data_IF_599153005695
#
_entry.id   IF_599153005695
#
_cell.length_a   1.000
_cell.length_b   1.000
_cell.length_c   1.000
_cell.angle_alpha   90.00
_cell.angle_beta   90.00
_cell.angle_gamma   90.00
#
_symmetry.space_group_name_H-M   'P 1'
#
loop_
_entity.id
_entity.type
_entity.pdbx_description
1 polymer ?
#
# COMPACT_ATOMS: atom_id res chain seq x y z
N UNK A 1 16.44 7.45 8.22
CA UNK A 1 16.15 7.27 6.79
C UNK A 1 16.71 8.61 6.42
N UNK A 2 17.29 8.12 5.41
CA UNK A 2 18.49 9.08 4.08
C UNK A 2 17.16 10.12 3.66
N UNK A 3 16.92 10.80 4.01
CA UNK A 3 15.89 11.91 2.36
C UNK A 3 16.81 12.60 1.27
N UNK A 4 15.96 12.22 -0.01
CA UNK A 4 16.69 12.76 -0.95
C UNK A 4 16.45 14.42 -0.72
N UNK A 5 15.49 15.09 -0.07
CA UNK A 5 15.08 16.55 0.36
C UNK A 5 15.00 16.65 1.54
N UNK A 6 15.00 18.12 1.98
CA UNK A 6 14.79 17.86 3.49
C UNK A 6 13.25 18.01 3.64
N UNK A 7 13.02 18.15 4.99
CA UNK A 7 11.56 17.77 5.75
C UNK A 7 10.50 18.89 5.22
N UNK A 8 11.36 20.61 5.20
CA UNK A 8 10.68 21.36 5.01
C UNK A 8 9.87 21.58 3.77
N UNK A 9 11.13 21.43 2.64
CA UNK A 9 11.00 21.29 1.29
C UNK A 9 10.31 19.64 0.79
N UNK A 10 10.05 18.74 1.45
CA UNK A 10 9.22 17.95 1.56
C UNK A 10 7.55 18.59 1.81
N UNK A 11 7.45 19.02 2.84
CA UNK A 11 6.34 19.93 3.57
C UNK A 11 5.61 21.09 2.51
N UNK A 12 6.55 21.49 1.68
CA UNK A 12 6.35 22.86 1.03
C UNK A 12 5.73 21.98 -0.09
N UNK A 13 6.80 20.94 -1.02
CA UNK A 13 6.23 19.54 -1.92
C UNK A 13 4.85 19.47 -1.80
N UNK A 14 4.69 18.78 -0.65
CA UNK A 14 2.97 18.49 -0.58
C UNK A 14 1.84 19.57 -0.58
N UNK A 15 2.03 20.50 0.71
CA UNK A 15 1.67 21.52 0.28
C UNK A 15 0.72 22.31 -0.41
N UNK A 16 2.02 22.58 -1.63
CA UNK A 16 1.81 22.83 -3.05
C UNK A 16 0.80 21.96 -4.12
N UNK A 17 1.19 20.93 -3.70
CA UNK A 17 0.60 19.57 -4.67
C UNK A 17 -1.06 19.98 -4.12
N UNK A 18 -1.32 19.89 -2.84
CA UNK A 18 -2.69 19.98 -2.23
C UNK A 18 -3.54 21.44 -2.81
N UNK A 19 -2.78 22.26 -2.66
CA UNK A 19 -3.37 23.51 -2.68
C UNK A 19 -3.83 24.13 -3.75
N UNK A 20 -2.67 23.49 -5.34
CA UNK A 20 -2.94 23.31 -6.54
C UNK A 20 -4.17 22.48 -7.19
N UNK A 21 -4.38 21.20 -6.81
CA UNK A 21 -5.13 20.59 -6.96
C UNK A 21 -7.00 20.72 -6.38
N UNK A 22 -6.64 20.98 -4.58
CA UNK A 22 -7.74 20.93 -3.42
C UNK A 22 -8.16 22.10 -3.10
N UNK A 23 -6.88 23.02 -3.26
CA UNK A 23 -6.78 24.31 -2.39
C UNK A 23 -5.90 23.30 -0.53
N UNK A 24 -5.99 24.75 0.32
CA UNK A 24 -4.81 24.51 1.45
C UNK A 24 -4.78 25.27 2.41
N UNK A 25 -5.65 25.28 3.31
CA UNK A 25 -6.19 25.91 4.04
C UNK A 25 -4.67 26.31 5.30
N UNK A 26 -3.69 27.40 4.66
CA UNK A 26 -2.20 27.31 5.68
C UNK A 26 -2.35 27.72 7.16
N UNK A 27 -3.13 28.67 7.36
CA UNK A 27 -3.63 28.99 8.88
C UNK A 27 -3.81 27.96 9.71
N UNK A 28 -4.49 26.86 8.92
CA UNK A 28 -5.43 25.53 10.13
C UNK A 28 -4.97 24.45 9.87
N UNK A 29 -4.18 24.03 8.71
CA UNK A 29 -3.45 22.83 8.29
C UNK A 29 -2.61 22.13 8.23
N UNK A 30 -1.66 23.62 8.54
CA UNK A 30 -0.04 23.51 8.43
C UNK A 30 0.43 22.66 9.26
N UNK A 31 0.19 22.58 10.84
CA UNK A 31 0.86 22.07 11.88
C UNK A 31 -0.07 20.75 12.25
N UNK A 32 -0.99 20.45 11.70
CA UNK A 32 -1.48 19.01 11.05
C UNK A 32 -0.70 18.22 9.55
N UNK A 33 -0.28 18.87 8.90
CA UNK A 33 0.36 18.60 7.64
C UNK A 33 1.73 17.83 8.33
N UNK A 34 2.35 19.12 8.88
CA UNK A 34 3.96 18.44 9.40
C UNK A 34 3.67 17.66 10.39
N UNK A 35 2.44 17.31 11.45
CA UNK A 35 2.66 16.60 12.21
C UNK A 35 2.42 14.84 11.57
N UNK A 36 1.52 15.32 10.79
CA UNK A 36 1.27 13.68 9.27
C UNK A 36 2.78 13.06 8.95
N UNK A 37 3.12 14.83 8.56
CA UNK A 37 4.52 14.38 7.50
C UNK A 37 5.42 13.33 8.15
N UNK A 38 5.82 14.07 9.77
CA UNK A 38 6.67 13.54 10.86
C UNK A 38 6.36 11.39 10.91
N UNK A 39 5.25 11.83 11.44
CA UNK A 39 4.47 10.06 11.38
C UNK A 39 4.65 9.59 10.34
N UNK A 40 4.66 9.67 9.25
CA UNK A 40 4.50 9.14 7.83
C UNK A 40 5.77 8.74 7.68
N UNK A 41 6.63 9.19 7.96
CA UNK A 41 8.31 8.92 7.39
C UNK A 41 8.63 8.18 8.17
N UNK A 42 8.20 8.04 9.58
CA UNK A 42 8.81 7.15 10.77
C UNK A 42 8.18 5.69 10.36
N UNK A 43 7.18 5.70 9.92
CA UNK A 43 6.25 4.38 9.31
C UNK A 43 6.46 4.47 8.07
N UNK A 44 7.42 5.20 6.86
CA UNK A 44 8.31 4.73 5.75
C UNK A 44 9.20 3.85 6.31
N UNK A 45 10.09 4.72 7.14
CA UNK A 45 11.71 3.68 7.44
C UNK A 45 11.34 2.64 7.77
N UNK A 46 10.54 2.11 9.18
CA UNK A 46 9.85 0.67 9.03
C UNK A 46 9.68 0.16 7.58
N UNK A 47 9.00 0.54 7.15
CA UNK A 47 8.08 -0.23 6.12
C UNK A 47 8.95 -0.89 5.14
N UNK A 48 10.13 0.73 4.45
CA UNK A 48 11.10 0.73 3.66
C UNK A 48 12.59 -0.46 4.07
N UNK A 49 12.98 -0.45 5.68
CA UNK A 49 13.70 -1.35 6.09
C UNK A 49 13.16 -3.15 5.61
N UNK A 50 12.23 -3.31 5.40
CA UNK A 50 11.73 -4.46 5.24
C UNK A 50 11.63 -5.01 3.71
N UNK A 51 12.13 -3.73 2.94
CA UNK A 51 12.21 -3.61 1.43
C UNK A 51 13.32 -4.21 1.08
N UNK A 52 13.58 -5.35 -0.13
CA UNK A 52 14.87 -5.48 -0.59
C UNK A 52 14.66 -4.96 -2.04
N UNK A 53 14.39 -4.14 -2.01
CA UNK A 53 14.34 -2.95 -3.49
C UNK A 53 15.34 -2.71 -3.43
N UNK A 54 16.62 -2.23 -4.08
CA UNK A 54 17.75 -1.33 -3.88
C UNK A 54 17.61 0.02 -4.10
N UNK A 55 16.30 0.38 -4.56
CA UNK A 55 16.08 1.74 -4.92
C UNK A 55 15.40 2.55 -3.06
N UNK A 56 14.88 1.17 -2.38
CA UNK A 56 14.72 2.27 -1.05
C UNK A 56 16.21 1.86 -0.12
N UNK A 57 17.06 1.72 -0.47
CA UNK A 57 18.38 1.77 0.12
C UNK A 57 19.50 2.55 -0.19
N UNK A 58 19.87 3.63 0.71
CA UNK A 58 21.33 3.92 0.41
C UNK A 58 22.58 4.28 1.03
N UNK A 59 23.38 4.37 0.78
CA UNK A 59 24.59 4.24 1.55
C UNK A 59 24.25 3.28 3.10
N UNK A 60 23.90 2.28 2.69
CA UNK A 60 23.99 1.62 3.96
C UNK A 60 22.67 1.50 4.80
N UNK A 61 21.48 2.77 4.42
CA UNK A 61 20.84 2.54 5.53
C UNK A 61 19.38 2.72 4.75
N UNK A 62 18.34 2.88 5.31
CA UNK A 62 16.85 3.39 4.70
C UNK A 62 16.77 4.52 3.88
N UNK A 63 16.24 4.67 2.34
CA UNK A 63 16.32 6.25 1.59
C UNK A 63 15.14 6.05 1.23
N UNK A 64 14.61 7.69 1.17
CA UNK A 64 13.40 7.77 0.43
C UNK A 64 13.49 9.43 -0.54
N UNK A 65 12.91 8.75 -1.77
CA UNK A 65 13.09 10.21 -2.75
C UNK A 65 11.21 10.31 -2.89
N UNK A 66 11.05 11.70 -2.91
CA UNK A 66 9.71 11.76 -3.62
C UNK A 66 9.53 11.94 -4.33
N UNK A 67 10.62 11.77 -5.58
CA UNK A 67 10.45 11.94 -6.86
C UNK A 67 10.30 10.36 -7.67
N UNK A 68 10.87 9.24 -6.68
CA UNK A 68 10.26 7.76 -7.16
C UNK A 68 8.78 7.51 -6.94
N UNK A 69 7.75 7.44 -7.81
CA UNK A 69 6.17 7.28 -7.40
C UNK A 69 6.44 6.66 -6.08
N UNK A 70 6.72 4.90 -6.50
CA UNK A 70 6.43 3.98 -5.35
C UNK A 70 6.23 3.95 -4.22
N UNK A 71 7.58 4.80 -3.45
CA UNK A 71 7.86 5.48 -2.50
C UNK A 71 7.13 6.12 -2.12
N UNK A 72 6.58 7.70 -2.66
CA UNK A 72 5.63 8.62 -3.02
C UNK A 72 4.16 7.88 -2.55
N UNK A 73 3.88 7.00 -2.95
CA UNK A 73 2.77 6.28 -3.16
C UNK A 73 3.02 5.73 -1.47
N UNK A 74 3.59 4.98 -1.42
CA UNK A 74 3.52 4.33 0.24
C UNK A 74 3.31 5.36 1.10
N UNK A 75 4.26 6.45 1.05
CA UNK A 75 3.89 7.92 1.63
C UNK A 75 2.75 8.16 2.05
N UNK A 76 2.17 9.19 0.98
CA UNK A 76 1.54 9.58 0.72
C UNK A 76 0.08 8.76 1.15
N UNK A 77 -0.05 7.55 1.69
CA UNK A 77 -0.67 6.48 2.28
C UNK A 77 -0.63 6.51 3.25
N UNK A 78 0.72 6.65 4.37
CA UNK A 78 0.88 6.69 5.29
C UNK A 78 0.65 8.12 5.95
N UNK A 79 0.64 9.11 5.05
CA UNK A 79 0.38 10.45 5.39
C UNK A 79 -1.14 10.79 5.68
N UNK A 80 -2.02 10.44 4.49
CA UNK A 80 -3.11 10.35 4.64
C UNK A 80 -3.77 9.65 6.26
N UNK A 81 -3.26 8.03 6.11
CA UNK A 81 -3.82 7.39 7.49
C UNK A 81 -3.18 8.41 8.86
N UNK A 82 -2.13 8.30 8.47
CA UNK A 82 -1.51 9.06 9.71
C UNK A 82 -2.59 10.59 10.43
N UNK A 83 -3.00 11.31 9.70
CA UNK A 83 -3.53 12.54 9.56
C UNK A 83 -4.78 12.00 10.14
N UNK A 84 -5.95 11.34 9.32
CA UNK A 84 -6.91 10.65 9.91
C UNK A 84 -6.69 10.30 11.82
N UNK A 85 -5.84 9.45 11.43
CA UNK A 85 -5.64 8.46 13.47
C UNK A 85 -4.80 9.67 14.38
N UNK A 86 -4.34 10.83 14.09
CA UNK A 86 -3.79 12.13 15.20
C UNK A 86 -4.96 13.00 15.27
N UNK A 87 -5.42 12.89 13.84
CA UNK A 87 -6.87 14.19 13.73
C UNK A 87 -7.94 13.94 13.08
N UNK A 88 -8.69 13.46 14.25
CA UNK A 88 -9.94 12.57 13.67
C UNK A 88 -11.15 13.89 13.45
N UNK A 89 -10.60 15.21 13.19
CA UNK A 89 -11.76 16.24 12.77
C UNK A 89 -10.68 16.92 11.48
N UNK A 90 -9.97 16.56 11.48
CA UNK A 90 -9.07 16.80 10.25
C UNK A 90 -9.27 16.15 8.70
N UNK A 91 -10.51 15.27 8.79
CA UNK A 91 -10.80 14.35 8.14
C UNK A 91 -10.60 14.57 6.07
N UNK A 92 -11.04 16.36 6.11
CA UNK A 92 -11.31 16.97 4.76
C UNK A 92 -10.01 16.79 4.15
N UNK A 93 -8.85 17.31 4.77
CA UNK A 93 -7.36 17.06 4.93
C UNK A 93 -6.67 15.25 4.12
N UNK A 94 -7.39 14.64 5.55
CA UNK A 94 -7.30 13.05 4.86
C UNK A 94 -7.29 12.84 3.70
N UNK A 95 -8.76 13.21 3.23
CA UNK A 95 -9.27 12.68 1.76
C UNK A 95 -8.48 13.47 0.75
N UNK A 96 -8.19 14.62 1.03
CA UNK A 96 -6.90 15.37 -0.19
C UNK A 96 -5.73 14.69 -0.33
N UNK A 97 -5.22 14.30 0.71
CA UNK A 97 -4.03 13.90 0.48
C UNK A 97 -4.51 11.74 0.16
N UNK A 98 -4.90 11.37 0.68
CA UNK A 98 -5.45 10.19 -0.46
C UNK A 98 -5.92 10.23 -1.83
N UNK A 99 -6.99 11.74 -2.36
CA UNK A 99 -6.97 11.91 -3.59
C UNK A 99 -5.76 12.17 -3.94
N UNK A 100 -4.85 13.42 -3.76
CA UNK A 100 -3.68 13.41 -4.39
C UNK A 100 -2.75 12.27 -4.89
N UNK A 101 -2.98 10.75 -4.05
CA UNK A 101 -2.16 9.49 -4.14
C UNK A 101 -3.03 9.11 -5.12
N UNK A 102 -4.12 9.05 -5.44
CA UNK A 102 -5.00 8.61 -6.42
C UNK A 102 -4.85 9.19 -7.68
N UNK A 103 -4.51 10.95 -7.64
CA UNK A 103 -4.48 11.61 -9.11
C UNK A 103 -2.97 11.29 -9.40
N UNK A 104 -1.74 11.20 -8.52
CA UNK A 104 -0.79 11.16 -8.87
C UNK A 104 -0.52 9.41 -9.40
N UNK A 105 -0.72 8.94 -8.80
CA UNK A 105 -0.38 7.40 -8.73
C UNK A 105 -0.83 6.09 -9.42
N UNK A 106 -2.35 6.66 -10.01
CA UNK A 106 -3.31 5.49 -10.06
C UNK A 106 -3.98 4.67 -9.27
N UNK A 107 -3.69 4.85 -7.50
CA UNK A 107 -3.98 3.67 -6.88
C UNK A 107 -4.86 4.48 -5.75
N UNK A 108 -5.99 3.52 -5.67
CA UNK A 108 -7.23 3.75 -4.81
C UNK A 108 -6.49 2.44 -3.59
N UNK A 109 -5.92 3.57 -2.96
CA UNK A 109 -5.70 2.99 -1.33
C UNK A 109 -6.33 4.03 0.05
N UNK A 110 -7.99 3.65 0.27
CA UNK A 110 -8.51 4.70 1.18
C UNK A 110 -7.70 4.56 2.70
N UNK A 111 -7.62 5.53 3.26
CA UNK A 111 -7.22 5.74 4.64
C UNK A 111 -7.45 5.35 5.63
N UNK A 112 -8.95 4.75 5.43
CA UNK A 112 -9.32 3.72 6.82
C UNK A 112 -8.91 2.25 6.43
N UNK A 113 -8.46 2.24 5.12
CA UNK A 113 -7.73 0.32 5.14
C UNK A 113 -6.48 0.23 6.12
N UNK A 114 -6.89 -0.96 6.73
CA UNK A 114 -5.59 -1.18 8.01
C UNK A 114 -4.06 -1.74 6.77
N UNK A 115 -3.40 -1.10 6.03
CA UNK A 115 -2.63 -1.65 6.03
C UNK A 115 -1.37 -2.41 6.98
N UNK A 116 -0.56 -3.57 6.75
CA UNK A 116 0.28 -3.92 7.60
C UNK A 116 1.69 -2.82 7.85
N UNK A 117 2.40 -2.85 8.77
CA UNK A 117 3.53 -1.81 8.97
C UNK A 117 4.50 -2.07 7.99
N UNK A 118 4.99 -3.63 7.61
CA UNK A 118 5.47 -3.48 6.21
C UNK A 118 4.84 -4.23 4.81
N UNK A 119 4.59 -3.29 4.14
CA UNK A 119 3.92 -3.73 2.67
C UNK A 119 4.64 -3.50 1.86
N UNK A 120 4.67 -3.76 0.51
CA UNK A 120 5.02 -3.26 -1.18
C UNK A 120 4.20 -3.64 -2.18
N UNK A 121 4.38 -2.06 -2.83
CA UNK A 121 4.04 -2.09 -4.05
C UNK A 121 4.91 -2.11 -5.42
N UNK A 122 4.38 -2.55 -6.54
CA UNK A 122 5.53 -2.40 -7.61
C UNK A 122 3.92 -1.77 -8.89
N UNK A 123 4.99 -0.88 -9.68
CA UNK A 123 4.01 -0.19 -10.23
C UNK A 123 2.56 -0.09 -10.50
N UNK A 124 1.96 0.53 -8.94
CA UNK A 124 0.43 0.39 -8.74
C UNK A 124 -0.65 0.90 -9.51
N UNK A 125 -0.32 1.81 -10.65
CA UNK A 125 -1.47 1.66 -11.15
C UNK A 125 -3.13 1.04 -11.50
N UNK A 126 -3.44 1.64 -11.16
CA UNK A 126 -5.23 1.13 -11.78
C UNK A 126 -5.49 -0.36 -10.79
N UNK A 127 -4.44 -0.19 -9.61
CA UNK A 127 -4.57 -1.07 -8.28
C UNK A 127 -5.83 -0.14 -7.11
N UNK A 128 -7.06 -1.33 -7.19
CA UNK A 128 -7.82 -0.55 -5.93
C UNK A 128 -7.81 -1.83 -4.57
N UNK A 129 -7.21 -1.73 -3.24
CA UNK A 129 -7.15 -2.21 -2.47
C UNK A 129 -8.48 -1.75 -1.31
N UNK A 130 -9.30 -2.60 -1.28
CA UNK A 130 -10.34 -2.42 -0.38
C UNK A 130 -10.23 -2.65 1.00
N UNK A 131 -11.17 -2.66 1.56
CA UNK A 131 -10.92 -3.13 3.17
C UNK A 131 -10.99 -4.76 2.73
N UNK A 132 -9.90 -5.38 3.82
CA UNK A 132 -9.52 -6.44 4.18
C UNK A 132 -8.57 -6.46 5.89
N UNK A 133 -8.48 -7.98 6.17
CA UNK A 133 -7.51 -8.29 6.53
C UNK A 133 -6.06 -8.33 6.04
N UNK A 134 -4.96 -7.50 5.81
CA UNK A 134 -3.86 -7.73 5.20
C UNK A 134 -2.37 -8.13 6.11
N UNK A 135 -2.45 -9.25 6.21
CA UNK A 135 -0.80 -9.78 6.46
C UNK A 135 0.52 -9.41 6.70
N UNK A 136 1.48 -8.87 7.19
CA UNK A 136 3.04 -8.77 7.29
C UNK A 136 3.60 -9.18 5.86
N UNK A 137 4.23 -8.13 5.21
CA UNK A 137 5.00 -8.32 4.34
C UNK A 137 4.25 -8.39 3.04
N UNK A 138 2.70 -8.03 3.00
CA UNK A 138 1.62 -7.76 1.52
C UNK A 138 2.27 -7.18 0.58
N UNK A 139 2.56 -7.62 -1.01
CA UNK A 139 3.05 -6.72 -2.11
C UNK A 139 1.59 -7.27 -3.17
N UNK A 140 1.69 -6.14 -3.78
CA UNK A 140 1.11 -5.91 -5.05
C UNK A 140 1.60 -4.91 -6.49
N UNK A 141 1.30 -5.88 -7.39
CA UNK A 141 1.87 -5.54 -8.74
C UNK A 141 0.45 -4.07 -9.12
N UNK A 142 0.33 -3.63 -10.11
CA UNK A 142 -0.10 -2.85 -11.26
C UNK A 142 -1.94 -4.08 -11.17
N UNK A 143 -2.85 -3.14 -11.90
CA UNK A 143 -4.28 -3.61 -11.93
C UNK A 143 -4.92 -4.46 -10.95
N UNK A 144 -4.33 -4.32 -9.84
CA UNK A 144 -4.72 -5.34 -8.77
C UNK A 144 -5.99 -5.05 -7.92
N UNK A 145 -6.90 -5.94 -7.68
CA UNK A 145 -7.82 -5.63 -6.82
C UNK A 145 -8.35 -6.59 -5.42
N UNK A 146 -8.31 -5.99 -4.73
CA UNK A 146 -8.78 -6.44 -3.10
C UNK A 146 -10.36 -6.40 -2.82
N UNK A 147 -11.29 -6.83 -2.62
CA UNK A 147 -12.44 -6.03 -2.51
C UNK A 147 -13.46 -7.29 -1.64
N UNK A 148 -14.92 -6.62 -1.27
CA UNK A 148 -15.32 -7.60 -1.06
C UNK A 148 -16.65 -8.40 -2.07
N UNK A 149 -17.20 -9.02 -1.30
CA UNK A 149 -18.09 -9.87 -2.36
C UNK A 149 -19.55 -9.91 -1.20
N UNK A 150 -20.76 -8.89 -1.06
CA UNK A 150 -22.08 -9.18 -0.79
C UNK A 150 -21.70 -8.82 0.95
N UNK A 151 -20.99 -7.86 0.84
CA UNK A 151 -20.34 -7.04 2.81
C UNK A 151 -19.03 -7.87 3.11
N UNK A 152 -18.68 -9.60 2.51
CA UNK A 152 -17.83 -9.89 3.22
C UNK A 152 -16.07 -9.55 2.84
N UNK A 153 -15.33 -9.66 3.34
CA UNK A 153 -13.93 -8.64 2.76
C UNK A 153 -13.13 -10.14 3.19
N UNK A 154 -11.68 -10.13 2.44
CA UNK A 154 -10.88 -10.99 2.53
C UNK A 154 -9.83 -11.35 3.43
N UNK A 155 -9.55 -12.13 4.11
CA UNK A 155 -8.32 -12.17 5.07
C UNK A 155 -7.22 -12.98 4.43
N UNK A 156 -5.97 -11.83 3.89
CA UNK A 156 -4.94 -12.46 3.60
C UNK A 156 -3.73 -12.44 4.69
N UNK A 157 -2.69 -13.60 4.19
CA UNK A 157 -1.92 -13.83 5.68
C UNK A 157 -0.53 -13.56 4.87
N UNK A 158 0.48 -13.56 5.65
CA UNK A 158 1.48 -13.39 5.62
C UNK A 158 2.49 -12.84 4.80
N UNK A 159 3.50 -12.49 4.06
CA UNK A 159 3.91 -12.58 2.79
C UNK A 159 2.94 -12.79 1.56
N UNK A 160 2.17 -12.53 1.33
CA UNK A 160 0.87 -12.57 0.26
C UNK A 160 1.25 -11.81 -0.87
N UNK A 161 1.41 -12.20 -2.11
CA UNK A 161 1.95 -11.68 -3.35
C UNK A 161 0.92 -11.60 -4.40
N UNK A 162 0.91 -10.06 -4.70
CA UNK A 162 -0.62 -10.26 -6.36
C UNK A 162 0.48 -9.77 -7.17
N UNK A 163 0.29 -10.84 -8.21
CA UNK A 163 0.99 -10.31 -9.24
C UNK A 163 -0.21 -9.35 -9.85
N UNK A 164 0.74 -8.82 -11.56
CA UNK A 164 -0.20 -7.64 -12.13
C UNK A 164 -1.80 -8.51 -12.60
N UNK A 165 -2.99 -7.70 -12.25
CA UNK A 165 -4.23 -8.22 -12.84
C UNK A 165 -4.98 -8.82 -12.05
N UNK A 166 -4.18 -9.70 -10.28
CA UNK A 166 -4.86 -10.28 -10.16
C UNK A 166 -5.83 -9.58 -9.16
N UNK A 167 -6.97 -10.08 -8.70
CA UNK A 167 -7.63 -10.02 -7.81
C UNK A 167 -8.23 -11.08 -6.77
N UNK A 168 -8.68 -10.58 -5.63
CA UNK A 168 -9.08 -11.57 -4.62
C UNK A 168 -9.95 -10.93 -3.58
N UNK A 169 -11.29 -11.48 -3.90
CA UNK A 169 -13.35 -10.54 -3.53
C UNK A 169 -13.37 -11.77 -2.98
N UNK A 170 -13.99 -11.31 -1.68
CA UNK A 170 -15.26 -11.94 -0.99
C UNK A 170 -14.54 -12.52 0.36
N UNK A 171 -15.20 -13.68 0.20
CA UNK A 171 -14.96 -14.76 1.71
C UNK A 171 -13.67 -15.69 1.24
N UNK A 172 -12.56 -15.28 1.52
CA UNK A 172 -11.53 -15.83 1.03
C UNK A 172 -10.78 -16.08 2.36
N UNK A 173 -9.89 -16.75 2.64
CA UNK A 173 -8.70 -16.83 3.33
C UNK A 173 -7.76 -17.24 2.69
N UNK A 174 -6.79 -16.12 2.34
CA UNK A 174 -5.27 -16.69 2.00
C UNK A 174 -4.37 -17.17 3.06
N UNK A 175 -3.93 -18.02 2.75
CA UNK A 175 -2.18 -18.67 3.82
C UNK A 175 -1.17 -18.04 3.50
N UNK A 176 -0.58 -18.05 4.35
CA UNK A 176 1.06 -17.18 4.66
C UNK A 176 1.80 -17.52 2.86
N UNK A 177 2.66 -16.99 2.16
CA UNK A 177 3.23 -17.01 1.78
C UNK A 177 2.85 -17.55 0.58
N UNK A 178 1.73 -17.09 -0.27
CA UNK A 178 1.23 -17.21 -1.10
C UNK A 178 1.20 -16.36 -2.21
N UNK A 179 1.15 -16.66 -3.55
CA UNK A 179 1.73 -15.72 -4.61
C UNK A 179 0.00 -15.79 -5.79
N UNK A 180 -0.56 -15.03 -5.89
CA UNK A 180 -1.49 -14.82 -6.62
C UNK A 180 -0.88 -14.77 -8.05
N UNK A 181 -0.92 -15.50 -9.31
CA UNK A 181 0.05 -15.04 -10.42
C UNK A 181 -1.25 -14.30 -11.26
N UNK A 182 -0.74 -13.78 -11.76
CA UNK A 182 -0.67 -12.85 -13.06
C UNK A 182 -2.44 -12.84 -13.67
N UNK A 183 -3.27 -12.16 -13.60
CA UNK A 183 -4.57 -12.62 -14.26
C UNK A 183 -5.23 -13.54 -13.77
N UNK A 184 -5.09 -14.03 -12.48
CA UNK A 184 -5.63 -14.77 -11.62
C UNK A 184 -6.84 -14.26 -10.70
N UNK A 185 -8.14 -14.79 -10.87
CA UNK A 185 -8.81 -14.11 -10.35
C UNK A 185 -9.65 -15.66 -9.14
N UNK A 186 -9.72 -14.84 -7.52
CA UNK A 186 -10.00 -15.95 -6.36
C UNK A 186 -10.68 -15.23 -6.25
N UNK A 187 -11.81 -16.24 -6.11
CA UNK A 187 -13.53 -15.13 -4.89
C UNK A 187 -13.76 -16.48 -4.12
N UNK A 188 -14.52 -16.12 -2.93
CA UNK A 188 -15.21 -16.92 -2.10
C UNK A 188 -14.77 -17.98 -2.05
N UNK A 189 -12.94 -18.59 -1.58
CA UNK A 189 -12.40 -19.28 -1.57
C UNK A 189 -11.67 -19.60 -1.07
N UNK A 190 -11.24 -20.46 -0.02
CA UNK A 190 -9.69 -20.61 0.51
C UNK A 190 -8.30 -20.84 -0.04
N UNK A 191 -7.86 -20.48 -0.03
CA UNK A 191 -6.37 -20.71 -0.59
C UNK A 191 -5.39 -21.18 0.18
N UNK A 192 -4.66 -22.64 0.61
CA UNK A 192 -3.65 -23.02 1.77
C UNK A 192 -2.35 -22.00 1.91
N UNK A 193 -1.22 -22.46 2.81
CA UNK A 193 -0.29 -21.26 2.75
C UNK A 193 0.48 -22.02 1.90
N UNK A 194 1.61 -21.38 1.38
CA UNK A 194 2.59 -21.84 0.30
C UNK A 194 2.48 -22.45 -0.50
N UNK A 195 0.99 -21.46 -1.20
CA UNK A 195 0.86 -21.39 -2.31
C UNK A 195 0.74 -20.45 -3.62
N UNK A 196 0.87 -20.94 -5.00
CA UNK A 196 0.84 -20.74 -6.15
C UNK A 196 -0.51 -21.11 -6.98
N UNK A 197 -1.36 -19.84 -7.27
CA UNK A 197 -2.59 -19.74 -7.65
C UNK A 197 -2.40 -19.47 -9.09
N UNK A 198 -2.43 -20.12 -10.11
CA UNK A 198 -3.29 -20.09 -11.42
C UNK A 198 -4.73 -19.72 -11.93
N UNK A 199 -5.05 -18.48 -12.63
CA UNK A 199 -6.89 -19.13 -13.46
C UNK A 199 -7.33 -17.92 -12.49
N UNK A 200 -9.25 -18.59 -12.80
CA UNK A 200 -9.98 -17.57 -12.45
C UNK A 200 -10.92 -18.45 -12.02
N UNK A 201 -11.72 -17.95 -10.80
CA UNK A 201 -12.56 -18.67 -10.31
C UNK A 201 -13.71 -18.78 -11.40
N UNK A 202 -14.62 -20.69 -11.37
CA UNK A 202 -14.29 -21.29 -9.92
C UNK A 202 -13.23 -22.31 -10.49
N UNK A 203 -12.72 -22.09 -11.36
CA UNK A 203 -11.90 -23.51 -11.96
C UNK A 203 -9.72 -22.90 -12.01
N UNK A 204 -9.96 -22.87 -10.16
CA UNK A 204 -8.54 -22.16 -10.00
C UNK A 204 -7.51 -23.07 -9.59
N UNK A 205 -6.40 -23.09 -10.39
CA UNK A 205 -5.53 -24.15 -10.43
C UNK A 205 -4.67 -23.68 -8.61
N UNK A 206 -4.22 -24.42 -8.15
CA UNK A 206 -3.99 -24.52 -6.95
C UNK A 206 -2.52 -25.05 -6.53
N UNK A 207 -0.85 -24.80 -6.33
CA UNK A 207 -0.13 -25.74 -6.54
C UNK A 207 0.84 -25.41 -4.89
N UNK A 208 0.51 -26.28 -3.92
CA UNK A 208 1.57 -25.82 -3.13
C UNK A 208 3.27 -26.04 -3.05
N UNK A 209 3.51 -25.57 -2.49
CA UNK A 209 5.36 -25.60 -2.79
C UNK A 209 6.15 -25.48 -1.49
N UNK A 210 7.45 -26.31 -1.42
CA UNK A 210 7.85 -26.12 -0.07
C UNK A 210 8.66 -24.25 0.42
N UNK A 211 8.41 -23.93 1.51
CA UNK A 211 8.61 -22.83 2.07
C UNK A 211 10.48 -22.31 1.00
N UNK A 212 10.94 -23.32 1.13
CA UNK A 212 11.80 -22.34 0.73
C UNK A 212 11.87 -22.21 -0.84
N UNK A 213 10.79 -22.45 -1.52
CA UNK A 213 10.89 -21.51 -2.64
C UNK A 213 10.12 -20.12 -2.20
N UNK A 214 9.59 -19.95 -1.57
CA UNK A 214 9.20 -18.68 -1.09
C UNK A 214 10.39 -17.52 -0.65
N UNK A 215 11.00 -18.11 -0.18
CA UNK A 215 12.70 -17.58 0.85
C UNK A 215 13.41 -16.95 -0.65
N UNK A 216 13.44 -17.43 -1.79
CA UNK A 216 14.32 -16.50 -2.87
C UNK A 216 13.72 -15.82 -3.96
N UNK A 217 12.50 -15.94 -3.96
CA UNK A 217 11.22 -14.69 -4.25
C UNK A 217 10.87 -13.24 -3.33
#
# INVERSE_FOLDING_TARGET
MQLEITRAELETLVSRQIETLFGFRQAEEREILRAGIAAALERCEFCFSKTRNKYYAKNGGTYFNPFHSGQYSIFLYFLSNSIFALYPNAGTLADRVYYLNKALNGLDLFYEVKMPRAFFLDHPIGSVLGRATYGEGFAFSQNCTVGNNKGVYPVIGENVRMMAYSMILGACKIGDNTIISAQSYVKDMDIPACSIVFGAHPNLIVKTRDMSYFKTT
#
